data_IF_060702640413
#
_entry.id   IF_060702640413
#
_cell.length_a   1.000
_cell.length_b   1.000
_cell.length_c   1.000
_cell.angle_alpha   90.00
_cell.angle_beta   90.00
_cell.angle_gamma   90.00
#
_symmetry.space_group_name_H-M   'P 1'
#
loop_
_entity.id
_entity.type
_entity.pdbx_description
1 polymer ?
#
# COMPACT_ATOMS: atom_id res chain seq x y z
N UNK A 1 -3.59 -0.39 0.07
CA UNK A 1 -4.50 0.77 -0.42
C UNK A 1 -3.91 1.20 -1.64
N UNK A 2 -4.95 1.85 -2.23
CA UNK A 2 -4.24 2.08 -3.80
C UNK A 2 -3.71 3.76 -4.19
N UNK A 3 -2.51 3.52 -4.91
CA UNK A 3 -1.67 4.85 -4.36
C UNK A 3 -1.46 5.41 -6.18
N UNK A 4 -2.00 6.38 -6.00
CA UNK A 4 -1.89 7.34 -6.94
C UNK A 4 -1.05 9.01 -6.65
N UNK A 5 -0.92 9.22 -5.73
CA UNK A 5 -0.80 10.58 -5.66
C UNK A 5 -0.19 10.80 -3.96
N UNK A 6 0.46 11.43 -3.14
CA UNK A 6 1.42 11.38 -1.65
C UNK A 6 0.32 11.39 -0.67
N UNK A 7 -0.71 11.99 -0.83
CA UNK A 7 -1.83 11.87 0.32
C UNK A 7 -2.41 10.58 0.19
N UNK A 8 -1.99 9.17 -0.44
CA UNK A 8 -2.56 8.54 -0.24
C UNK A 8 -1.81 7.61 0.47
N UNK A 9 -0.35 8.04 0.70
CA UNK A 9 0.05 7.09 1.46
C UNK A 9 0.00 7.43 2.92
N UNK A 10 -0.13 9.08 2.95
CA UNK A 10 -0.25 9.44 4.69
C UNK A 10 -1.42 9.09 5.02
N UNK A 11 -2.90 8.95 4.00
CA UNK A 11 -3.93 8.09 4.65
C UNK A 11 -3.85 6.64 4.93
N UNK A 12 -2.48 5.99 4.46
CA UNK A 12 -2.33 4.54 4.32
C UNK A 12 -1.81 4.36 5.66
N UNK A 13 -0.84 5.62 5.95
CA UNK A 13 0.27 5.18 7.46
C UNK A 13 -1.22 5.65 8.40
N UNK A 14 -2.00 6.90 8.55
CA UNK A 14 -2.21 7.11 10.08
C UNK A 14 -3.19 5.66 10.10
N UNK A 15 -3.92 5.02 8.88
CA UNK A 15 -5.00 3.84 8.95
C UNK A 15 -4.02 2.91 10.07
N UNK A 16 -2.27 2.15 9.01
CA UNK A 16 -1.67 1.86 10.08
C UNK A 16 -1.88 1.78 11.25
N UNK A 17 -1.14 3.05 11.67
CA UNK A 17 -0.97 3.74 13.13
C UNK A 17 -2.44 3.23 14.37
N UNK A 18 -3.58 3.54 13.68
CA UNK A 18 -4.72 3.10 14.58
C UNK A 18 -5.11 1.87 15.01
N UNK A 19 -4.77 1.03 13.56
CA UNK A 19 -4.96 -0.58 13.45
C UNK A 19 -4.10 -0.89 14.45
N UNK A 20 -2.81 -0.71 14.64
CA UNK A 20 -1.70 -1.12 15.05
C UNK A 20 -2.22 -0.85 17.13
N UNK A 21 -3.00 0.56 17.25
CA UNK A 21 -2.94 0.92 18.48
C UNK A 21 -4.24 -0.40 18.89
N UNK A 22 -5.26 -0.50 17.93
CA UNK A 22 -6.44 -1.04 18.23
C UNK A 22 -6.20 -2.68 18.16
N UNK A 23 -5.50 -3.28 17.66
CA UNK A 23 -5.16 -4.64 17.63
C UNK A 23 -3.89 -5.08 18.49
N UNK A 24 -3.44 -4.53 19.92
CA UNK A 24 -2.20 -4.68 20.69
C UNK A 24 -2.23 -5.98 21.07
N UNK A 25 -3.25 -6.89 21.17
CA UNK A 25 -3.73 -8.19 21.61
C UNK A 25 -3.33 -9.08 20.58
N UNK A 26 -3.32 -8.62 19.27
CA UNK A 26 -3.49 -9.62 18.30
C UNK A 26 -2.36 -9.20 16.88
N UNK A 27 -1.74 -9.95 16.38
CA UNK A 27 -1.09 -9.90 14.99
C UNK A 27 -2.29 -8.57 14.29
N UNK A 28 -1.57 -8.06 13.48
CA UNK A 28 -2.09 -6.16 13.03
C UNK A 28 -2.62 -7.35 11.90
N UNK A 29 -2.91 -6.55 10.70
CA UNK A 29 -2.86 -6.63 9.77
C UNK A 29 -1.87 -6.51 8.46
N UNK A 30 -1.48 -7.41 7.80
CA UNK A 30 -0.67 -7.10 6.78
C UNK A 30 -0.69 -5.87 5.77
N UNK A 31 0.64 -4.97 6.31
CA UNK A 31 0.11 -3.50 5.48
C UNK A 31 0.68 -3.48 4.10
N UNK A 32 -0.10 -3.33 3.13
CA UNK A 32 0.04 -3.17 1.57
C UNK A 32 -0.44 -1.97 0.96
N UNK A 33 0.64 -1.84 -0.01
CA UNK A 33 0.51 -0.55 -1.00
C UNK A 33 0.26 -1.00 -1.94
N UNK A 34 -0.74 -0.65 -2.91
CA UNK A 34 -0.81 -1.11 -4.59
C UNK A 34 -0.66 0.05 -4.76
N UNK A 35 0.02 0.34 -6.17
CA UNK A 35 -0.05 1.21 -7.65
C UNK A 35 -1.37 1.25 -8.59
N UNK A 36 -1.82 2.26 -8.72
CA UNK A 36 -3.05 2.67 -9.27
C UNK A 36 -2.80 2.23 -11.09
N UNK A 37 -3.50 1.30 -11.25
CA UNK A 37 -3.25 1.19 -12.99
C UNK A 37 -2.97 1.96 -13.56
N UNK A 38 -1.89 1.86 -14.18
CA UNK A 38 -1.06 2.82 -15.34
C UNK A 38 -0.66 4.34 -14.88
N UNK A 39 -0.95 4.03 -13.25
CA UNK A 39 -0.04 5.89 -12.35
C UNK A 39 1.18 5.84 -12.69
N UNK A 40 1.97 5.97 -13.09
CA UNK A 40 3.72 6.58 -13.04
C UNK A 40 3.88 6.74 -11.94
N UNK A 41 3.42 7.93 -11.04
CA UNK A 41 3.58 8.32 -9.74
C UNK A 41 3.25 7.53 -8.43
N UNK A 42 1.98 6.80 -9.25
CA UNK A 42 1.65 6.11 -7.81
C UNK A 42 2.38 4.56 -8.14
N UNK A 43 3.42 4.06 -9.42
CA UNK A 43 4.30 3.06 -8.85
C UNK A 43 5.34 3.58 -7.74
N UNK A 44 6.32 4.60 -8.85
CA UNK A 44 7.24 5.18 -8.04
C UNK A 44 7.09 5.26 -6.25
N UNK A 45 5.87 6.14 -5.94
CA UNK A 45 5.61 6.33 -4.64
C UNK A 45 5.47 4.90 -3.95
N UNK A 46 4.62 3.80 -4.39
CA UNK A 46 4.57 2.49 -3.76
C UNK A 46 5.70 1.79 -3.60
N UNK A 47 6.67 1.64 -4.90
CA UNK A 47 7.90 1.02 -4.36
C UNK A 47 8.81 1.94 -3.50
N UNK A 48 8.71 3.08 -3.81
CA UNK A 48 9.62 3.98 -2.73
C UNK A 48 9.31 3.82 -1.41
N UNK A 49 7.86 3.40 -0.91
CA UNK A 49 7.27 3.28 0.52
C UNK A 49 7.52 2.63 0.87
N UNK A 50 7.47 1.17 0.15
CA UNK A 50 7.87 -0.40 0.56
C UNK A 50 9.91 -0.74 0.73
N UNK A 51 10.41 0.25 -0.18
CA UNK A 51 11.56 0.13 0.21
C UNK A 51 11.87 0.74 1.28
N UNK A 52 11.54 1.95 1.48
CA UNK A 52 12.00 2.66 2.79
C UNK A 52 11.27 2.30 4.30
N UNK A 53 10.22 0.99 4.17
CA UNK A 53 9.43 0.59 5.14
C UNK A 53 9.22 -1.09 4.89
N UNK A 54 10.39 -1.56 5.13
CA UNK A 54 10.56 -3.20 4.87
C UNK A 54 9.10 -3.98 5.82
N UNK A 55 8.40 -3.24 6.69
CA UNK A 55 7.17 -4.17 6.92
C UNK A 55 6.20 -3.72 5.97
N UNK A 56 5.78 -2.85 5.39
CA UNK A 56 5.30 -3.03 4.15
C UNK A 56 5.29 -3.87 3.00
N UNK A 57 4.28 -4.17 2.31
CA UNK A 57 4.60 -5.09 0.68
C UNK A 57 3.51 -4.73 -0.03
N UNK A 58 4.19 -4.56 -1.67
CA UNK A 58 3.37 -4.25 -2.68
C UNK A 58 3.07 -5.34 -3.20
N UNK A 59 1.36 -4.74 -3.44
CA UNK A 59 0.01 -5.62 -3.99
C UNK A 59 0.46 -5.23 -5.23
N UNK A 60 0.24 -6.04 -6.42
CA UNK A 60 0.00 -5.64 -7.61
C UNK A 60 -1.04 -6.28 -8.32
N UNK A 61 -1.94 -5.15 -9.10
CA UNK A 61 -3.49 -5.43 -9.85
C UNK A 61 -2.39 -6.44 -11.08
N UNK A 62 -2.07 -7.29 -10.69
CA UNK A 62 -1.62 -9.02 -12.21
C UNK A 62 -2.84 -8.86 -12.92
N UNK A 63 -4.17 -9.08 -12.44
CA UNK A 63 -4.81 -9.10 -13.36
C UNK A 63 -5.11 -7.83 -14.22
N UNK A 64 -5.22 -6.46 -14.24
CA UNK A 64 -5.00 -5.45 -15.52
C UNK A 64 -3.82 -5.42 -16.15
N UNK A 65 -2.71 -5.97 -16.04
CA UNK A 65 -1.48 -6.15 -16.15
C UNK A 65 -1.82 -7.50 -17.50
N UNK A 66 -2.10 -8.78 -17.03
CA UNK A 66 -2.43 -10.35 -17.57
C UNK A 66 -3.48 -10.15 -18.59
N UNK A 67 -4.83 -9.16 -18.73
CA UNK A 67 -5.79 -8.94 -19.32
C UNK A 67 -7.00 -9.70 -19.03
N UNK A 68 -7.03 -10.55 -17.68
CA UNK A 68 -7.77 -11.17 -17.20
C UNK A 68 -8.70 -10.17 -16.41
N UNK A 69 -10.47 -10.72 -16.13
CA UNK A 69 -11.41 -9.95 -15.91
C UNK A 69 -12.29 -10.75 -15.24
#
# INVERSE_FOLDING_TARGET
MVIHEPADLDFAMAMATTCQNMCAASPGPQLCVQPGAGSTTGTHLAIRHVKQYPQWRLSLQTHKWLGVR
#
